data_IF_577056653097
#
_entry.id   IF_577056653097
#
_cell.length_a   1.000
_cell.length_b   1.000
_cell.length_c   1.000
_cell.angle_alpha   90.00
_cell.angle_beta   90.00
_cell.angle_gamma   90.00
#
_symmetry.space_group_name_H-M   'P 1'
#
loop_
_entity.id
_entity.type
_entity.pdbx_description
1 polymer ?
#
# COMPACT_ATOMS: atom_id res chain seq x y z
N UNK A 1 -6.41 -11.07 21.52
CA UNK A 1 -6.90 -10.42 20.57
C UNK A 1 -7.91 -10.67 19.87
N UNK A 2 -9.31 -9.67 20.34
CA UNK A 2 -10.47 -9.57 19.75
C UNK A 2 -10.52 -9.77 18.16
N UNK A 3 -10.76 -10.90 17.46
CA UNK A 3 -10.83 -11.01 15.76
C UNK A 3 -11.94 -9.77 16.01
N UNK A 4 -12.00 -8.84 15.15
CA UNK A 4 -13.82 -8.15 14.29
C UNK A 4 -14.14 -9.48 13.37
N UNK A 5 -15.07 -9.64 14.07
CA UNK A 5 -15.44 -11.13 13.30
C UNK A 5 -16.99 -10.20 12.58
N UNK A 6 -16.88 -8.87 12.37
CA UNK A 6 -17.94 -8.59 11.23
C UNK A 6 -17.62 -8.53 9.94
N UNK A 7 -18.17 -9.74 9.62
CA UNK A 7 -18.52 -10.14 8.06
C UNK A 7 -19.52 -8.97 7.29
N UNK A 8 -18.55 -7.77 6.84
CA UNK A 8 -19.69 -7.14 5.80
C UNK A 8 -19.61 -8.00 4.48
N UNK A 9 -20.59 -8.54 4.31
CA UNK A 9 -21.01 -9.07 2.86
C UNK A 9 -21.11 -8.04 1.60
N UNK A 10 -19.78 -7.71 0.84
CA UNK A 10 -20.39 -6.82 0.08
C UNK A 10 -19.77 -8.15 -1.34
N UNK A 11 -21.06 -7.91 -2.17
CA UNK A 11 -21.04 -9.05 -3.78
C UNK A 11 -20.55 -8.13 -5.04
N UNK A 12 -19.39 -7.42 -5.44
CA UNK A 12 -19.08 -6.81 -6.07
C UNK A 12 -19.37 -7.58 -7.81
N UNK A 13 -19.54 -8.61 -7.33
CA UNK A 13 -19.74 -9.95 -9.06
C UNK A 13 -21.25 -9.62 -9.29
N UNK A 14 -21.97 -9.77 -8.22
CA UNK A 14 -23.34 -9.26 -8.45
C UNK A 14 -24.12 -8.01 -8.36
N UNK A 15 -23.44 -7.34 -7.28
CA UNK A 15 -24.18 -5.87 -7.27
C UNK A 15 -23.73 -4.71 -8.27
N UNK A 16 -24.81 -3.47 -8.46
CA UNK A 16 -24.36 -2.83 -9.49
C UNK A 16 -23.50 -1.65 -9.10
N UNK A 17 -22.22 -1.77 -9.69
CA UNK A 17 -21.18 -0.71 -9.84
C UNK A 17 -22.26 0.65 -9.52
N UNK A 18 -21.66 1.15 -7.83
CA UNK A 18 -22.69 2.69 -7.43
C UNK A 18 -21.87 3.55 -8.28
N UNK A 19 -23.37 4.39 -8.65
CA UNK A 19 -23.07 6.10 -9.08
C UNK A 19 -22.23 6.83 -8.69
N UNK A 20 -21.51 7.85 -9.32
CA UNK A 20 -21.46 9.39 -8.48
C UNK A 20 -21.87 9.52 -7.79
N UNK A 21 -23.22 9.46 -7.70
CA UNK A 21 -23.90 10.41 -6.45
C UNK A 21 -24.09 9.46 -5.52
N UNK A 22 -24.43 8.01 -5.37
CA UNK A 22 -24.69 6.79 -4.78
C UNK A 22 -22.97 7.05 -3.61
N UNK A 23 -21.95 6.87 -4.63
CA UNK A 23 -20.62 7.12 -3.95
C UNK A 23 -20.65 8.36 -2.71
N UNK A 24 -21.12 9.51 -3.77
CA UNK A 24 -20.52 10.71 -2.68
C UNK A 24 -21.76 10.97 -1.17
N UNK A 25 -23.01 9.84 -1.30
CA UNK A 25 -23.84 10.09 -0.28
C UNK A 25 -23.40 9.01 0.69
N UNK A 26 -23.35 8.10 0.23
CA UNK A 26 -22.54 6.70 0.95
C UNK A 26 -21.30 7.28 1.58
N UNK A 27 -20.13 8.43 1.22
CA UNK A 27 -18.89 9.03 1.76
C UNK A 27 -19.23 10.08 2.80
N UNK A 28 -20.31 11.07 2.34
CA UNK A 28 -21.33 11.95 3.07
C UNK A 28 -21.41 11.15 4.49
N UNK A 29 -21.87 10.03 4.58
CA UNK A 29 -22.86 9.52 5.71
C UNK A 29 -21.33 8.58 6.53
N UNK A 30 -20.12 8.63 5.78
CA UNK A 30 -19.35 7.46 6.35
C UNK A 30 -18.64 9.01 7.23
N UNK A 31 -18.37 10.13 6.77
CA UNK A 31 -18.10 11.29 7.34
C UNK A 31 -19.11 11.80 7.83
N UNK A 32 -19.85 12.03 8.54
CA UNK A 32 -21.00 12.11 9.31
C UNK A 32 -20.58 11.17 10.86
N UNK A 33 -20.43 9.80 10.34
CA UNK A 33 -20.23 8.78 11.68
C UNK A 33 -19.20 8.95 12.24
N UNK A 34 -17.89 9.00 11.03
CA UNK A 34 -16.67 9.81 11.75
C UNK A 34 -16.06 10.89 12.49
N UNK A 35 -17.45 11.94 12.17
CA UNK A 35 -17.17 13.10 12.99
C UNK A 35 -17.60 12.82 14.33
N UNK A 36 -18.48 11.91 14.64
CA UNK A 36 -19.02 11.66 16.13
C UNK A 36 -18.04 11.22 16.66
N UNK A 37 -17.07 9.87 16.22
CA UNK A 37 -15.94 9.49 17.24
C UNK A 37 -14.52 10.47 17.04
N UNK A 38 -13.94 10.62 18.14
CA UNK A 38 -13.06 11.46 17.96
C UNK A 38 -11.74 10.45 17.40
N UNK A 39 -10.92 10.58 16.84
CA UNK A 39 -9.77 10.03 16.06
C UNK A 39 -8.60 9.92 17.08
N UNK A 40 -8.37 8.40 17.64
CA UNK A 40 -7.86 7.79 18.60
C UNK A 40 -6.60 7.43 17.70
N UNK A 41 -5.36 8.35 18.25
CA UNK A 41 -4.01 7.92 17.90
C UNK A 41 -3.19 6.92 18.02
N UNK A 42 -3.64 5.91 19.33
CA UNK A 42 -3.32 4.70 19.58
C UNK A 42 -4.61 3.91 19.27
N UNK A 43 -4.47 3.49 17.96
CA UNK A 43 -5.35 2.48 18.25
C UNK A 43 -4.58 1.05 18.33
N UNK A 44 -6.17 0.40 19.36
CA UNK A 44 -5.12 -1.14 19.48
C UNK A 44 -4.65 -2.56 19.34
N UNK A 45 -4.95 -2.09 17.75
CA UNK A 45 -4.35 -3.06 16.98
C UNK A 45 -3.14 -2.53 16.15
N UNK A 46 -2.56 -1.00 16.50
CA UNK A 46 -1.45 -0.61 16.11
C UNK A 46 -0.09 -0.76 16.98
N UNK A 47 1.13 -1.10 16.85
CA UNK A 47 1.96 -1.22 17.54
C UNK A 47 2.10 0.24 17.98
N UNK A 48 2.61 0.66 19.21
CA UNK A 48 3.11 1.66 19.61
C UNK A 48 4.43 2.63 19.02
N UNK A 49 4.29 3.90 18.76
CA UNK A 49 5.03 4.51 17.93
C UNK A 49 6.34 4.46 18.57
N UNK A 50 7.34 3.82 17.10
CA UNK A 50 8.76 3.41 17.29
C UNK A 50 8.89 4.97 17.50
N UNK A 51 9.67 5.49 18.51
CA UNK A 51 10.79 6.52 18.79
C UNK A 51 12.01 6.03 18.60
N UNK A 52 12.60 6.76 17.29
CA UNK A 52 14.16 6.29 17.24
C UNK A 52 14.81 6.67 18.06
N UNK A 53 16.14 5.96 18.66
CA UNK A 53 17.09 6.44 19.52
C UNK A 53 18.26 6.24 18.13
N UNK A 54 18.71 7.62 18.38
CA UNK A 54 19.68 8.03 17.19
C UNK A 54 20.89 8.00 18.39
N UNK A 55 22.12 8.08 17.87
CA UNK A 55 23.54 8.49 18.43
C UNK A 55 23.52 9.98 18.45
N UNK A 56 24.40 10.68 19.30
CA UNK A 56 24.62 11.91 19.05
C UNK A 56 25.50 12.40 18.01
N UNK A 57 25.82 11.80 17.03
CA UNK A 57 26.81 11.98 16.20
C UNK A 57 25.48 11.43 14.65
N UNK A 58 24.82 11.01 14.98
CA UNK A 58 23.39 10.78 13.93
C UNK A 58 22.70 11.88 14.27
N UNK A 59 21.86 12.26 15.31
CA UNK A 59 21.03 14.10 15.49
C UNK A 59 22.14 15.00 14.76
N UNK A 60 23.54 14.79 15.23
CA UNK A 60 23.93 16.24 14.85
C UNK A 60 24.10 15.98 12.92
N UNK A 61 24.06 14.60 12.36
CA UNK A 61 23.84 14.85 10.74
C UNK A 61 22.49 14.92 10.82
N UNK A 62 21.52 14.95 11.02
CA UNK A 62 20.07 15.22 10.69
C UNK A 62 19.73 16.26 10.88
N UNK A 63 20.38 17.52 12.28
CA UNK A 63 20.07 18.81 12.30
C UNK A 63 20.75 19.42 11.00
N UNK A 64 22.14 18.81 10.49
CA UNK A 64 22.83 19.37 9.14
C UNK A 64 22.08 19.50 8.37
N UNK A 65 21.67 18.18 7.73
CA UNK A 65 20.73 17.94 6.96
C UNK A 65 19.16 18.47 6.73
N UNK A 66 18.58 18.96 7.64
CA UNK A 66 17.29 19.32 8.03
C UNK A 66 17.88 21.15 8.20
N UNK A 67 19.42 21.50 7.74
CA UNK A 67 19.33 23.24 7.84
C UNK A 67 19.84 23.07 6.54
N UNK A 68 20.29 22.11 5.49
CA UNK A 68 20.97 21.78 4.14
C UNK A 68 21.84 22.59 4.14
N UNK A 69 22.48 22.05 4.69
CA UNK A 69 24.38 22.50 4.77
C UNK A 69 24.93 21.60 4.11
N UNK A 70 26.00 21.66 3.06
CA UNK A 70 26.57 20.57 2.57
C UNK A 70 27.80 19.96 3.64
N UNK A 71 27.79 18.83 3.16
CA UNK A 71 28.62 17.96 4.26
C UNK A 71 30.63 18.27 3.81
N UNK A 72 31.04 18.77 4.85
CA UNK A 72 32.77 19.15 4.31
C UNK A 72 33.16 18.39 5.15
N UNK A 73 33.07 16.87 4.92
CA UNK A 73 33.34 15.76 5.83
C UNK A 73 34.76 15.29 5.14
N UNK A 74 34.73 15.25 3.59
CA UNK A 74 36.10 14.62 2.90
C UNK A 74 37.30 15.38 2.41
N UNK A 75 38.13 15.61 3.26
CA UNK A 75 39.46 16.25 2.82
C UNK A 75 39.88 15.88 1.54
N UNK A 76 39.91 16.36 0.47
CA UNK A 76 40.89 15.56 -0.90
C UNK A 76 42.18 15.99 -0.81
N UNK A 77 42.29 17.36 -0.70
CA UNK A 77 43.59 18.10 -0.18
C UNK A 77 44.49 17.36 -0.09
N UNK A 78 44.24 16.35 0.97
CA UNK A 78 45.29 15.50 1.66
C UNK A 78 46.02 14.47 0.29
N UNK A 79 45.36 13.98 -0.60
CA UNK A 79 45.98 12.98 -2.46
C UNK A 79 46.30 14.31 -3.04
N UNK A 80 46.46 15.45 -3.12
CA UNK A 80 46.66 16.26 -4.01
C UNK A 80 48.35 16.83 -3.84
N UNK A 81 49.70 16.53 -4.97
CA UNK A 81 50.80 16.55 -4.74
C UNK A 81 51.01 17.82 -5.02
N UNK A 82 51.51 18.80 -4.26
CA UNK A 82 51.75 19.88 -4.78
C UNK A 82 53.25 20.69 -5.73
N UNK A 83 53.01 20.93 -6.51
CA UNK A 83 53.97 20.86 -7.38
C UNK A 83 55.01 21.91 -7.77
N UNK A 84 54.44 23.17 -6.74
CA UNK A 84 55.34 24.24 -6.73
C UNK A 84 56.61 24.10 -6.27
N UNK A 85 57.57 24.37 -6.53
CA UNK A 85 58.67 24.65 -6.72
C UNK A 85 59.60 26.45 -6.44
N UNK A 86 59.63 26.55 -4.87
CA UNK A 86 59.51 27.86 -3.88
C UNK A 86 60.28 27.99 -3.37
N UNK A 87 61.08 29.04 -2.90
CA UNK A 87 61.34 28.72 -1.36
C UNK A 87 60.39 28.85 -0.13
N UNK A 88 59.99 27.20 0.05
CA UNK A 88 59.58 27.09 1.13
C UNK A 88 59.92 27.08 2.43
N UNK A 89 59.57 26.95 3.67
CA UNK A 89 59.73 27.11 4.89
C UNK A 89 60.17 25.62 5.05
N UNK A 90 60.50 25.16 5.95
CA UNK A 90 61.41 23.87 6.53
C UNK A 90 59.87 23.05 7.04
N UNK A 91 59.08 24.01 7.27
CA UNK A 91 57.48 23.10 7.59
C UNK A 91 56.55 22.61 7.05
N UNK A 92 57.03 23.64 5.74
CA UNK A 92 55.58 23.53 4.47
C UNK A 92 56.57 22.10 3.42
N UNK A 93 57.63 22.20 4.02
CA UNK A 93 58.69 21.21 3.01
C UNK A 93 58.18 20.13 4.07
N UNK A 94 58.15 19.65 5.14
CA UNK A 94 57.73 18.70 5.42
C UNK A 94 56.35 18.16 5.52
N UNK A 95 55.92 19.39 5.36
CA UNK A 95 54.36 18.83 5.08
C UNK A 95 54.41 18.00 3.54
N UNK A 96 54.44 18.83 2.89
CA UNK A 96 54.75 18.67 1.42
C UNK A 96 54.90 17.37 0.99
N UNK A 97 56.22 16.87 1.67
CA UNK A 97 56.93 15.46 1.85
C UNK A 97 55.65 14.73 2.42
N UNK A 98 55.30 14.92 3.60
CA UNK A 98 53.99 14.34 4.17
C UNK A 98 53.19 13.65 2.53
N UNK A 99 52.64 14.70 2.59
CA UNK A 99 51.68 14.41 0.82
C UNK A 99 52.10 13.75 0.24
N UNK A 100 53.15 14.11 -0.25
CA UNK A 100 53.42 13.52 -1.60
C UNK A 100 54.21 11.52 -1.19
N UNK A 101 54.51 11.21 -0.08
CA UNK A 101 54.36 9.79 0.42
C UNK A 101 53.00 9.53 0.60
N UNK A 102 52.20 9.81 1.41
CA UNK A 102 50.59 9.52 1.27
C UNK A 102 50.15 9.46 -0.18
N UNK A 103 50.39 10.04 -1.26
CA UNK A 103 49.75 10.31 -2.20
C UNK A 103 50.58 8.77 -3.29
N UNK A 104 51.77 8.85 -2.70
CA UNK A 104 52.81 7.72 -3.34
C UNK A 104 52.10 6.38 -2.54
N UNK A 105 52.01 5.48 -1.70
CA UNK A 105 51.48 4.95 -0.81
C UNK A 105 49.75 4.52 -1.75
N UNK A 106 49.19 5.77 -1.71
CA UNK A 106 47.87 5.46 -2.44
C UNK A 106 47.82 4.98 -3.95
N UNK A 107 48.44 5.69 -4.75
CA UNK A 107 49.38 4.90 -6.15
C UNK A 107 49.75 3.85 -6.42
N UNK A 108 50.34 3.62 -5.48
CA UNK A 108 50.91 2.36 -5.02
C UNK A 108 49.97 0.97 -4.91
N UNK A 109 48.79 1.34 -3.64
CA UNK A 109 47.71 0.47 -3.60
C UNK A 109 47.09 0.47 -4.69
N UNK A 110 46.58 1.75 -5.32
CA UNK A 110 45.61 1.88 -6.84
C UNK A 110 46.33 0.75 -7.52
N UNK A 111 47.77 0.83 -7.91
CA UNK A 111 48.36 -0.26 -9.08
C UNK A 111 48.14 -1.59 -8.70
N UNK A 112 48.19 -1.93 -7.48
CA UNK A 112 47.81 -3.23 -7.32
C UNK A 112 45.82 -3.83 -7.56
N UNK A 113 45.12 -2.70 -6.53
CA UNK A 113 43.99 -2.50 -6.71
C UNK A 113 43.25 -3.09 -8.29
N UNK A 114 44.20 -2.19 -9.39
CA UNK A 114 44.12 -2.23 -10.91
C UNK A 114 44.56 -3.40 -11.90
N UNK A 115 45.64 -4.12 -11.20
CA UNK A 115 46.23 -5.52 -11.45
C UNK A 115 45.59 -6.54 -11.22
N UNK A 116 44.78 -6.15 -9.80
CA UNK A 116 43.32 -7.04 -9.56
C UNK A 116 42.30 -7.31 -10.29
N UNK A 117 41.89 -5.90 -10.61
CA UNK A 117 40.70 -5.70 -11.24
C UNK A 117 40.63 -6.31 -12.78
N UNK A 118 41.99 -6.30 -12.89
CA UNK A 118 42.26 -6.84 -14.68
C UNK A 118 42.49 -7.95 -14.48
N UNK A 119 43.02 -8.82 -13.45
CA UNK A 119 43.17 -9.95 -13.44
C UNK A 119 41.70 -10.96 -13.39
N UNK A 120 40.75 -10.43 -12.46
CA UNK A 120 39.42 -10.87 -11.97
C UNK A 120 38.22 -10.27 -11.70
N UNK A 121 38.92 -8.52 -12.59
CA UNK A 121 37.02 -8.08 -12.64
C UNK A 121 36.03 -8.22 -13.54
N UNK A 122 36.31 -8.88 -14.88
CA UNK A 122 35.64 -9.57 -15.73
C UNK A 122 34.48 -10.80 -15.17
N UNK A 123 35.42 -11.86 -14.52
CA UNK A 123 34.81 -12.74 -14.04
C UNK A 123 33.91 -13.08 -12.40
N UNK A 124 34.61 -11.66 -11.78
CA UNK A 124 33.33 -10.99 -11.00
C UNK A 124 32.52 -10.48 -11.51
N UNK A 125 32.38 -9.67 -12.26
CA UNK A 125 31.40 -8.70 -12.81
C UNK A 125 30.38 -10.07 -13.70
N UNK A 126 30.76 -11.03 -13.96
CA UNK A 126 29.82 -11.89 -14.67
C UNK A 126 29.32 -13.15 -13.83
N UNK A 127 29.90 -13.42 -12.19
CA UNK A 127 29.35 -14.04 -11.43
C UNK A 127 28.42 -12.96 -10.65
N UNK A 128 28.93 -11.51 -10.60
CA UNK A 128 27.64 -10.76 -9.79
C UNK A 128 26.30 -10.63 -10.73
N UNK A 129 26.61 -10.50 -12.09
CA UNK A 129 25.47 -10.48 -12.75
C UNK A 129 24.02 -12.15 -13.10
N UNK A 130 25.03 -13.33 -12.66
CA UNK A 130 24.23 -14.18 -12.92
C UNK A 130 23.58 -14.34 -11.20
N UNK A 131 23.89 -14.24 -10.20
CA UNK A 131 23.57 -13.93 -9.11
C UNK A 131 22.47 -12.71 -9.42
N UNK A 132 22.42 -11.95 -9.83
CA UNK A 132 21.11 -10.49 -10.11
C UNK A 132 20.02 -11.42 -11.16
N UNK A 133 20.53 -12.29 -12.45
CA UNK A 133 19.74 -12.83 -13.19
C UNK A 133 19.07 -14.31 -12.36
N UNK A 134 19.58 -14.89 -11.40
CA UNK A 134 19.23 -15.67 -10.80
C UNK A 134 18.06 -15.32 -9.77
N UNK A 135 17.94 -13.78 -9.03
CA UNK A 135 17.27 -13.12 -8.14
C UNK A 135 16.41 -12.77 -8.95
N UNK A 136 16.27 -12.11 -10.03
CA UNK A 136 15.45 -11.18 -10.95
C UNK A 136 14.25 -13.21 -11.65
N UNK A 137 14.74 -14.00 -11.82
CA UNK A 137 14.10 -14.98 -12.04
C UNK A 137 13.55 -15.34 -11.21
N UNK A 138 13.54 -15.47 -9.49
CA UNK A 138 13.00 -15.83 -8.33
C UNK A 138 12.04 -15.20 -7.98
N UNK A 139 11.91 -13.45 -8.57
CA UNK A 139 11.52 -12.36 -8.05
C UNK A 139 9.77 -12.94 -9.08
N UNK A 140 10.36 -13.01 -10.51
CA UNK A 140 9.18 -12.92 -11.67
C UNK A 140 8.74 -14.62 -11.36
N UNK A 141 9.09 -15.46 -10.82
CA UNK A 141 8.76 -16.66 -10.50
C UNK A 141 7.33 -16.38 -9.12
N UNK A 142 8.16 -16.05 -8.22
CA UNK A 142 7.14 -15.28 -6.72
C UNK A 142 5.99 -14.44 -7.53
N UNK A 143 5.88 -13.74 -7.90
CA UNK A 143 5.25 -12.68 -8.87
C UNK A 143 4.55 -13.52 -9.63
N UNK A 144 4.47 -14.49 -10.70
CA UNK A 144 3.52 -15.56 -11.26
C UNK A 144 2.94 -16.27 -10.45
N UNK A 145 3.53 -16.71 -9.58
CA UNK A 145 2.36 -17.62 -8.33
C UNK A 145 1.60 -16.67 -7.12
N UNK A 146 1.86 -15.91 -7.01
CA UNK A 146 0.90 -14.56 -6.56
C UNK A 146 -0.61 -14.40 -7.58
N UNK A 147 0.21 -14.42 -8.83
CA UNK A 147 -1.33 -13.99 -9.74
C UNK A 147 -1.87 -14.74 -10.25
N UNK A 148 -1.49 -16.26 -9.62
CA UNK A 148 -1.89 -17.53 -9.55
C UNK A 148 -2.90 -17.60 -9.04
N UNK A 149 -2.60 -17.20 -7.76
CA UNK A 149 -3.25 -17.44 -6.32
C UNK A 149 -4.58 -16.13 -6.27
N UNK A 150 -4.14 -15.04 -7.03
CA UNK A 150 -4.94 -14.22 -6.88
C UNK A 150 -6.22 -14.52 -8.13
N UNK A 151 -6.03 -15.34 -9.32
CA UNK A 151 -7.17 -15.39 -10.14
C UNK A 151 -7.83 -16.72 -9.13
N UNK A 152 -7.33 -17.95 -8.94
CA UNK A 152 -7.63 -18.51 -8.61
C UNK A 152 -8.85 -18.39 -7.16
N UNK A 153 -8.51 -17.07 -6.55
CA UNK A 153 -9.41 -16.96 -5.26
C UNK A 153 -10.27 -15.89 -6.36
N UNK A 154 -9.95 -14.88 -6.92
CA UNK A 154 -10.83 -14.58 -7.73
C UNK A 154 -11.97 -15.40 -8.52
N UNK A 155 -11.85 -16.02 -9.05
CA UNK A 155 -12.47 -16.87 -10.12
C UNK A 155 -13.52 -17.78 -8.82
N UNK A 156 -12.77 -18.06 -7.69
CA UNK A 156 -13.92 -19.00 -6.66
C UNK A 156 -14.81 -17.72 -6.21
N UNK A 157 -14.45 -16.44 -5.53
CA UNK A 157 -15.29 -15.94 -5.20
C UNK A 157 -16.59 -15.23 -5.67
N UNK A 158 -15.76 -15.22 -7.44
CA UNK A 158 -17.12 -14.97 -8.90
C UNK A 158 -17.99 -15.81 -9.09
N UNK A 159 -17.74 -17.43 -8.32
CA UNK A 159 -18.60 -18.33 -9.12
C UNK A 159 -19.24 -18.32 -7.24
N UNK A 160 -18.95 -18.33 -6.20
CA UNK A 160 -19.77 -18.21 -4.56
C UNK A 160 -20.91 -17.30 -4.99
N UNK A 161 -20.41 -15.93 -5.22
CA UNK A 161 -21.50 -14.58 -5.35
C UNK A 161 -22.09 -15.19 -6.72
N UNK A 162 -21.89 -16.05 -7.92
CA UNK A 162 -23.01 -16.27 -9.05
C UNK A 162 -24.09 -16.83 -8.58
N UNK A 163 -23.23 -17.97 -7.77
CA UNK A 163 -24.62 -18.94 -7.05
C UNK A 163 -25.56 -18.36 -6.19
N UNK A 164 -25.30 -17.39 -5.36
CA UNK A 164 -26.16 -16.87 -3.92
C UNK A 164 -26.79 -15.62 -4.91
N UNK A 165 -26.51 -14.90 -6.35
CA UNK A 165 -27.24 -14.25 -7.11
C UNK A 165 -28.80 -14.89 -7.62
N UNK A 166 -28.45 -16.31 -7.79
CA UNK A 166 -29.82 -16.47 -8.55
C UNK A 166 -30.91 -16.98 -7.37
N UNK A 167 -30.42 -17.24 -6.26
CA UNK A 167 -31.34 -17.65 -4.98
C UNK A 167 -31.73 -16.43 -4.65
N UNK A 168 -30.91 -15.22 -4.23
CA UNK A 168 -31.21 -14.04 -4.40
C UNK A 168 -32.75 -13.45 -4.86
N UNK A 169 -32.40 -13.83 -6.33
CA UNK A 169 -33.54 -13.23 -7.25
C UNK A 169 -34.51 -14.09 -7.19
N UNK A 170 -34.30 -15.35 -6.65
CA UNK A 170 -36.01 -16.01 -6.18
C UNK A 170 -36.22 -15.54 -5.24
N UNK A 171 -35.52 -15.21 -4.34
CA UNK A 171 -36.49 -14.95 -2.91
C UNK A 171 -37.13 -13.42 -3.20
N UNK A 172 -36.08 -12.56 -4.01
CA UNK A 172 -36.73 -11.67 -3.94
C UNK A 172 -37.83 -11.49 -4.57
N UNK A 173 -38.28 -12.18 -6.11
CA UNK A 173 -39.14 -12.55 -6.71
C UNK A 173 -40.78 -12.83 -5.93
N UNK A 174 -40.22 -14.18 -5.24
CA UNK A 174 -41.14 -14.61 -4.30
C UNK A 174 -41.68 -13.88 -3.31
N UNK A 175 -40.80 -12.93 -2.57
CA UNK A 175 -40.75 -12.14 -1.85
C UNK A 175 -42.24 -10.80 -2.14
N UNK A 176 -41.45 -9.91 -4.01
CA UNK A 176 -42.33 -9.35 -4.41
C UNK A 176 -43.93 -10.15 -4.66
N UNK A 177 -44.09 -11.49 -5.20
CA UNK A 177 -45.10 -12.14 -5.53
C UNK A 177 -46.21 -11.90 -4.07
N UNK A 178 -45.41 -12.35 -2.95
CA UNK A 178 -46.08 -12.69 -1.86
C UNK A 178 -46.88 -11.52 -1.36
N UNK A 179 -46.05 -10.59 -1.02
CA UNK A 179 -46.24 -9.07 -0.92
C UNK A 179 -47.56 -8.83 -1.88
N UNK A 180 -47.48 -8.68 -3.43
CA UNK A 180 -48.81 -8.63 -4.29
C UNK A 180 -49.79 -9.55 -4.01
N UNK A 181 -49.77 -10.84 -3.54
CA UNK A 181 -50.88 -10.68 -3.05
C UNK A 181 -51.89 -10.59 -1.94
N UNK A 182 -50.98 -10.53 -1.23
CA UNK A 182 -51.48 -10.30 0.49
C UNK A 182 -52.55 -8.99 -0.18
N UNK A 183 -51.15 -7.86 -0.71
CA UNK A 183 -51.99 -6.69 -1.28
C UNK A 183 -53.70 -6.84 -1.92
N UNK A 184 -53.66 -7.95 -2.97
CA UNK A 184 -54.64 -7.73 -3.25
C UNK A 184 -56.02 -8.55 -2.88
N UNK A 185 -55.41 -9.30 -1.85
CA UNK A 185 -56.51 -10.36 -1.27
C UNK A 185 -56.94 -9.07 0.02
N UNK A 186 -56.30 -7.98 0.17
CA UNK A 186 -57.08 -7.03 0.94
C UNK A 186 -58.00 -6.48 0.47
N UNK A 187 -57.39 -5.54 -0.56
CA UNK A 187 -57.90 -4.65 -1.98
C UNK A 187 -59.81 -5.66 -2.12
N UNK A 188 -59.25 -6.66 -2.61
CA UNK A 188 -60.62 -7.77 -2.74
C UNK A 188 -61.42 -8.11 -1.05
N UNK A 189 -61.23 -8.08 -0.19
CA UNK A 189 -61.83 -8.36 0.78
C UNK A 189 -62.86 -6.71 1.54
N UNK A 190 -61.77 -5.39 1.09
CA UNK A 190 -62.61 -4.35 1.33
C UNK A 190 -63.72 -4.24 0.38
N UNK A 191 -63.49 -4.70 -0.97
CA UNK A 191 -64.08 -4.41 -2.20
C UNK A 191 -65.33 -5.31 -1.86
N UNK A 192 -65.15 -6.28 -1.54
CA UNK A 192 -66.21 -7.47 -1.12
C UNK A 192 -67.01 -6.85 0.05
N UNK A 193 -66.56 -6.33 1.30
CA UNK A 193 -67.36 -5.81 2.51
C UNK A 193 -68.10 -3.92 1.88
N UNK A 194 -67.79 -3.60 1.05
CA UNK A 194 -68.22 -2.38 0.24
C UNK A 194 -69.60 -2.82 -0.42
N UNK A 195 -69.39 -3.85 -1.65
CA UNK A 195 -70.87 -4.80 -1.73
C UNK A 195 -71.89 -5.05 -1.06
N UNK A 196 -71.68 -5.96 0.20
CA UNK A 196 -71.91 -6.22 1.18
C UNK A 196 -72.94 -5.29 1.83
N UNK A 197 -72.51 -4.12 2.23
CA UNK A 197 -73.04 -2.62 2.88
C UNK A 197 -73.90 -2.09 1.82
N UNK A 198 -73.60 -2.27 0.32
CA UNK A 198 -74.57 -1.84 -0.34
C UNK A 198 -75.72 -2.39 -0.65
N UNK A 199 -75.38 -3.92 -0.93
CA UNK A 199 -76.52 -4.88 -0.84
C UNK A 199 -77.53 -4.64 0.34
N UNK A 200 -77.29 -4.86 1.56
CA UNK A 200 -77.40 -4.39 3.09
C UNK A 200 -78.57 -3.15 2.78
N UNK A 201 -77.94 -1.63 2.11
CA UNK A 201 -78.64 -0.55 1.86
C UNK A 201 -79.93 -0.78 1.21
N UNK A 202 -79.46 -1.53 0.01
CA UNK A 202 -81.02 -2.11 -0.52
C UNK A 202 -81.94 -2.32 -0.17
N UNK A 203 -81.96 -3.52 0.33
CA UNK A 203 -82.76 -4.37 1.41
C UNK A 203 -83.61 -3.74 2.40
N UNK A 204 -82.74 -2.98 2.82
CA UNK A 204 -83.66 -2.02 4.05
C UNK A 204 -84.20 -0.83 3.94
N UNK A 205 -84.19 -0.52 2.28
CA UNK A 205 -85.15 0.28 1.62
C UNK A 205 -86.08 0.17 0.33
N UNK A 206 -86.74 -1.64 0.87
CA UNK A 206 -87.84 -1.90 0.71
C UNK A 206 -88.68 -2.25 1.41
#
# INVERSE_FOLDING_TARGET
>A
MPYITSVHESLPYIDAEPTPDQRAAAEALIAAERATQPDDPHHALLREEHTPKFSEAMQAEIARAAAKKPLDAIDLTRYEVDDESGDKSVEELQQSLAQAYTAQTYLRGRRAHLALLDSYGKNAWLVGNWQVEADVKRVEADLAATKRDIDVVTVQRQRVQQEAAAEMRDLEATWRTGVGRVLETEAAAEELRLQVLEARRQQAGQ
#
